data_IF_027508296100
#
_entry.id   IF_027508296100
#
_cell.length_a   1.000
_cell.length_b   1.000
_cell.length_c   1.000
_cell.angle_alpha   90.00
_cell.angle_beta   90.00
_cell.angle_gamma   90.00
#
_symmetry.space_group_name_H-M   'P 1'
#
loop_
_entity.id
_entity.type
_entity.pdbx_description
1 polymer ?
#
# COMPACT_ATOMS: atom_id res chain seq x y z
N UNK A 1 60.96 20.80 -46.11
CA UNK A 1 59.37 19.69 -46.04
C UNK A 1 60.45 18.43 -45.12
N UNK A 2 60.04 18.54 -43.60
CA UNK A 2 60.49 17.81 -42.88
C UNK A 2 58.98 16.59 -42.57
N UNK A 3 59.09 15.58 -42.65
CA UNK A 3 58.07 14.93 -42.98
C UNK A 3 58.20 14.43 -41.41
N UNK A 4 58.17 14.24 -40.43
CA UNK A 4 57.84 13.91 -38.74
C UNK A 4 57.52 12.20 -38.76
N UNK A 5 58.49 11.35 -38.88
CA UNK A 5 58.19 10.24 -38.98
C UNK A 5 58.12 10.08 -37.89
N UNK A 6 56.68 9.44 -36.92
CA UNK A 6 56.80 9.21 -35.73
C UNK A 6 57.56 7.47 -35.63
N UNK A 7 58.10 7.41 -34.76
CA UNK A 7 58.75 5.55 -34.68
C UNK A 7 57.04 4.94 -34.08
N UNK A 8 57.14 3.65 -34.52
CA UNK A 8 56.67 2.84 -34.03
C UNK A 8 56.20 2.37 -32.78
N UNK A 9 57.30 2.58 -32.02
CA UNK A 9 57.20 2.72 -30.48
C UNK A 9 56.30 3.74 -30.14
N UNK A 10 56.35 5.09 -30.50
CA UNK A 10 55.45 6.17 -29.94
C UNK A 10 54.48 6.25 -30.53
N UNK A 11 54.03 5.30 -31.87
CA UNK A 11 53.24 5.01 -32.28
C UNK A 11 52.27 4.14 -31.58
N UNK A 12 53.06 2.81 -31.13
CA UNK A 12 52.17 2.33 -29.91
C UNK A 12 51.73 2.75 -28.52
N UNK A 13 52.58 3.49 -28.13
CA UNK A 13 52.15 4.51 -26.49
C UNK A 13 50.94 5.57 -26.77
N UNK A 14 50.79 6.10 -28.13
CA UNK A 14 49.91 6.73 -28.68
C UNK A 14 48.07 6.28 -28.00
N UNK A 15 48.26 5.14 -29.39
CA UNK A 15 47.60 3.96 -29.37
C UNK A 15 47.19 3.40 -28.05
N UNK A 16 47.93 2.92 -27.16
CA UNK A 16 48.01 2.28 -25.97
C UNK A 16 46.99 3.43 -24.93
N UNK A 17 47.61 4.69 -24.63
CA UNK A 17 46.83 5.87 -24.33
C UNK A 17 45.43 5.96 -24.74
N UNK A 18 44.82 6.20 -25.72
CA UNK A 18 43.85 6.71 -26.38
C UNK A 18 42.75 5.32 -25.84
N UNK A 19 43.37 3.85 -26.04
CA UNK A 19 42.48 2.86 -25.54
C UNK A 19 41.93 2.76 -23.88
N UNK A 20 43.43 3.37 -23.02
CA UNK A 20 43.07 3.50 -21.77
C UNK A 20 41.80 4.62 -21.54
N UNK A 21 42.07 5.76 -22.40
CA UNK A 21 41.05 6.85 -22.24
C UNK A 21 39.79 6.23 -22.16
N UNK A 22 39.41 5.67 -23.54
CA UNK A 22 38.12 4.94 -24.05
C UNK A 22 37.86 4.21 -23.04
N UNK A 23 38.34 3.44 -21.97
CA UNK A 23 38.06 2.81 -21.43
C UNK A 23 37.76 2.94 -19.92
N UNK A 24 38.48 4.25 -20.02
CA UNK A 24 38.24 5.49 -18.38
C UNK A 24 36.72 6.14 -18.74
N UNK A 25 36.91 6.20 -20.11
CA UNK A 25 35.61 7.11 -20.30
C UNK A 25 34.38 6.34 -19.98
N UNK A 26 34.22 5.17 -20.99
CA UNK A 26 33.08 4.22 -21.08
C UNK A 26 32.99 3.44 -19.12
N UNK A 27 33.82 3.17 -18.52
CA UNK A 27 33.84 2.86 -17.12
C UNK A 27 32.90 4.07 -16.42
N UNK A 28 33.36 5.47 -16.17
CA UNK A 28 33.15 6.32 -15.55
C UNK A 28 31.80 6.67 -15.99
N UNK A 29 31.78 6.77 -17.42
CA UNK A 29 30.09 6.89 -18.33
C UNK A 29 28.86 5.66 -17.54
N UNK A 30 29.33 4.67 -17.30
CA UNK A 30 28.12 3.74 -16.93
C UNK A 30 28.34 3.59 -15.35
N UNK A 31 29.31 4.39 -14.17
CA UNK A 31 29.20 4.40 -13.29
C UNK A 31 28.01 5.45 -12.62
N UNK A 32 28.24 6.95 -13.69
CA UNK A 32 26.99 7.78 -13.20
C UNK A 32 25.94 8.12 -13.89
N UNK A 33 25.84 6.96 -14.69
CA UNK A 33 24.17 6.62 -14.81
C UNK A 33 23.19 5.74 -13.71
N UNK A 34 24.19 5.60 -12.71
CA UNK A 34 23.73 4.75 -11.69
C UNK A 34 23.05 6.20 -10.26
N UNK A 35 23.44 7.38 -10.44
CA UNK A 35 22.82 7.92 -9.53
C UNK A 35 21.59 8.53 -10.06
N UNK A 36 20.50 7.15 -9.57
CA UNK A 36 18.76 8.18 -9.47
C UNK A 36 19.12 9.24 -8.54
N UNK A 37 18.60 10.16 -8.48
CA UNK A 37 18.53 11.30 -7.33
C UNK A 37 17.44 10.89 -7.06
N UNK A 38 17.40 10.48 -5.80
CA UNK A 38 15.74 10.07 -4.97
C UNK A 38 15.80 11.89 -4.62
N UNK A 39 15.25 12.38 -4.77
CA UNK A 39 15.06 13.63 -4.71
C UNK A 39 13.57 13.19 -3.48
N UNK A 40 14.60 13.53 -2.25
CA UNK A 40 13.73 13.78 -1.09
C UNK A 40 13.05 15.00 -1.12
N UNK A 41 12.43 15.24 -1.79
CA UNK A 41 11.25 16.36 -0.86
C UNK A 41 10.62 15.85 -0.40
N UNK A 42 10.06 16.39 0.29
CA UNK A 42 8.86 16.59 1.53
C UNK A 42 7.89 16.11 0.33
N UNK A 43 7.16 14.58 0.36
CA UNK A 43 6.65 14.71 -0.03
C UNK A 43 5.10 14.91 0.77
N UNK A 44 4.45 16.21 0.63
CA UNK A 44 3.22 16.26 1.29
C UNK A 44 2.08 15.38 0.86
N UNK A 45 2.60 13.76 1.16
CA UNK A 45 1.50 12.97 0.69
C UNK A 45 -0.12 12.98 1.35
N UNK A 46 -1.01 13.84 0.54
CA UNK A 46 -2.27 13.36 1.29
C UNK A 46 -1.98 11.93 1.69
N UNK A 47 -2.70 11.68 3.14
CA UNK A 47 -3.15 10.38 3.54
C UNK A 47 -3.57 8.91 2.77
N UNK A 48 -3.30 8.04 2.39
CA UNK A 48 -3.60 6.93 1.32
C UNK A 48 -5.14 7.21 1.84
N UNK A 49 -6.37 6.91 1.22
CA UNK A 49 -7.47 6.67 1.62
C UNK A 49 -7.66 4.96 1.08
N UNK A 50 -8.47 3.77 1.79
CA UNK A 50 -8.95 2.74 2.21
C UNK A 50 -10.19 3.15 2.08
N UNK A 51 -10.80 2.04 0.48
CA UNK A 51 -11.90 2.04 0.61
C UNK A 51 -12.32 0.73 1.16
N UNK A 52 -13.78 0.78 2.10
CA UNK A 52 -14.08 -0.49 2.41
C UNK A 52 -16.04 -0.77 2.53
N UNK A 53 -16.66 -1.61 1.63
CA UNK A 53 -17.87 -1.71 1.67
C UNK A 53 -18.63 -2.54 2.72
N UNK A 54 -20.06 -2.42 3.29
CA UNK A 54 -20.74 -3.20 3.61
C UNK A 54 -21.35 -4.25 2.46
N UNK A 55 -21.12 -5.44 2.86
CA UNK A 55 -21.57 -6.60 1.83
C UNK A 55 -22.85 -7.40 2.96
N UNK A 56 -23.50 -7.70 2.41
CA UNK A 56 -24.70 -8.71 2.68
C UNK A 56 -25.05 -10.13 1.93
N UNK A 57 -24.48 -10.70 2.14
CA UNK A 57 -24.92 -12.20 1.41
C UNK A 57 -26.33 -13.15 2.26
N UNK A 58 -26.48 -13.42 1.12
CA UNK A 58 -27.99 -14.13 1.28
C UNK A 58 -28.26 -15.68 0.82
N UNK A 59 -28.18 -16.76 1.49
CA UNK A 59 -29.00 -18.01 0.66
C UNK A 59 -30.50 -18.42 0.96
N UNK A 60 -30.61 -19.66 1.01
CA UNK A 60 -31.06 -20.63 0.97
C UNK A 60 -31.28 -21.84 1.30
N UNK A 61 -30.98 -22.56 2.67
CA UNK A 61 -30.74 -23.84 2.29
C UNK A 61 -31.81 -25.17 2.14
N UNK A 62 -31.43 -26.36 1.52
CA UNK A 62 -32.39 -27.20 0.82
C UNK A 62 -33.94 -27.26 1.30
N UNK A 63 -33.43 -27.14 3.06
CA UNK A 63 -35.22 -27.14 3.25
C UNK A 63 -35.75 -25.92 3.80
N UNK A 64 -35.25 -24.92 3.12
CA UNK A 64 -35.94 -23.21 2.95
C UNK A 64 -35.98 -22.17 3.93
N UNK A 65 -35.03 -23.04 4.84
CA UNK A 65 -34.40 -21.65 5.54
C UNK A 65 -33.30 -20.81 5.06
N UNK A 66 -33.70 -19.08 5.11
CA UNK A 66 -32.92 -18.39 5.08
C UNK A 66 -31.49 -18.37 5.77
N UNK A 67 -30.04 -17.65 5.26
CA UNK A 67 -28.93 -17.67 5.47
C UNK A 67 -29.00 -16.36 5.57
N UNK A 68 -28.49 -15.47 6.36
CA UNK A 68 -27.79 -14.29 5.93
C UNK A 68 -26.69 -14.10 6.68
N UNK A 69 -25.72 -13.07 6.29
CA UNK A 69 -24.24 -12.89 6.86
C UNK A 69 -24.24 -11.37 6.25
N UNK A 70 -23.49 -10.19 7.12
CA UNK A 70 -22.99 -9.00 6.69
C UNK A 70 -21.22 -9.57 6.99
N UNK A 71 -20.65 -8.54 5.91
CA UNK A 71 -19.00 -8.47 6.10
C UNK A 71 -18.64 -7.34 5.74
N UNK A 72 -17.65 -6.91 5.96
CA UNK A 72 -16.65 -6.13 5.71
C UNK A 72 -15.84 -6.71 4.34
N UNK A 73 -16.38 -5.64 3.49
CA UNK A 73 -15.56 -5.82 1.89
C UNK A 73 -14.33 -4.55 1.53
N UNK A 74 -12.80 -4.84 1.26
CA UNK A 74 -12.56 -6.23 2.25
C UNK A 74 -12.16 -6.44 3.64
N UNK A 75 -12.06 -8.14 3.89
CA UNK A 75 -12.30 -8.27 4.79
C UNK A 75 -10.92 -8.07 5.48
N UNK A 76 -9.73 -7.68 4.91
CA UNK A 76 -8.57 -7.87 5.26
C UNK A 76 -7.87 -6.42 4.63
N UNK A 77 -7.12 -5.74 5.23
CA UNK A 77 -6.40 -4.33 4.73
C UNK A 77 -4.89 -4.48 5.89
N UNK A 78 -4.01 -3.71 4.58
CA UNK A 78 -2.53 -3.81 4.94
C UNK A 78 -2.14 -2.35 5.17
N UNK A 79 -1.32 -2.14 6.32
CA UNK A 79 -0.72 -0.64 6.05
C UNK A 79 0.42 -0.52 7.17
N UNK A 80 1.61 0.37 6.81
CA UNK A 80 3.01 0.31 7.27
C UNK A 80 2.53 0.90 8.84
N UNK A 81 3.57 0.73 9.81
CA UNK A 81 3.28 0.80 10.65
C UNK A 81 3.88 2.82 10.99
N UNK A 82 3.30 3.42 11.05
CA UNK A 82 3.39 5.03 11.31
C UNK A 82 2.36 5.00 9.99
N UNK A 83 2.15 4.80 9.11
CA UNK A 83 1.75 5.08 8.04
C UNK A 83 -0.03 5.85 8.86
N UNK A 84 -0.12 7.65 8.08
CA UNK A 84 -1.28 7.62 8.19
C UNK A 84 -2.10 7.55 6.78
N UNK A 85 -3.23 7.06 7.33
CA UNK A 85 -4.24 6.45 6.28
C UNK A 85 -5.62 7.28 6.40
N UNK A 86 -6.33 6.90 6.01
CA UNK A 86 -8.30 7.15 5.41
C UNK A 86 -8.79 6.00 5.72
N UNK A 87 -9.45 5.75 6.35
CA UNK A 87 -10.52 4.34 6.17
C UNK A 87 -11.17 5.06 6.09
N UNK A 88 -12.53 4.65 4.27
CA UNK A 88 -13.68 5.55 3.83
C UNK A 88 -14.57 4.29 3.69
N UNK A 89 -15.54 4.44 4.69
CA UNK A 89 -16.45 3.16 4.85
C UNK A 89 -17.30 3.66 4.70
N UNK A 90 -18.04 2.69 3.10
CA UNK A 90 -19.51 3.25 2.58
C UNK A 90 -20.98 1.83 3.25
N UNK A 91 -21.98 2.47 3.48
CA UNK A 91 -22.93 1.67 3.70
C UNK A 91 -23.56 1.00 2.48
N UNK A 92 -23.37 -0.13 1.91
CA UNK A 92 -24.27 -1.00 0.66
C UNK A 92 -25.56 -1.41 1.16
N UNK A 93 -24.97 -2.28 2.02
CA UNK A 93 -26.04 -3.04 2.75
C UNK A 93 -26.69 -2.86 3.83
N UNK A 94 -27.84 -3.22 4.66
CA UNK A 94 -28.06 -3.10 6.04
C UNK A 94 -28.73 -1.31 6.70
N UNK A 95 -29.17 -1.09 7.45
CA UNK A 95 -29.46 -0.03 7.84
C UNK A 95 -28.49 0.28 8.32
N UNK A 96 -27.53 -0.11 9.18
CA UNK A 96 -26.67 1.09 9.43
C UNK A 96 -25.49 -0.13 10.52
N UNK A 97 -24.17 -0.07 10.98
CA UNK A 97 -23.46 -0.83 11.14
C UNK A 97 -22.61 0.05 12.07
N UNK A 98 -23.05 0.29 13.52
CA UNK A 98 -21.76 0.99 14.21
C UNK A 98 -21.16 -0.28 14.79
N UNK A 99 -19.88 0.84 14.52
CA UNK A 99 -18.70 -0.17 14.82
C UNK A 99 -17.57 0.55 15.54
N UNK A 100 -16.38 -0.52 16.11
CA UNK A 100 -14.91 -0.40 16.81
C UNK A 100 -14.18 -1.04 16.23
N UNK A 101 -13.03 0.04 16.45
CA UNK A 101 -11.45 -0.65 15.99
C UNK A 101 -11.18 -1.28 17.69
N UNK A 102 -10.89 -2.76 17.79
CA UNK A 102 -10.07 -2.99 19.08
C UNK A 102 -8.76 -2.26 19.39
N UNK A 103 -8.60 -2.53 20.47
CA UNK A 103 -7.38 -1.83 21.20
C UNK A 103 -7.52 -0.36 20.49
N UNK A 104 -7.92 0.52 20.50
CA UNK A 104 -8.16 1.88 20.43
C UNK A 104 -9.59 2.30 20.72
N UNK A 105 -9.96 3.47 20.33
CA UNK A 105 -11.06 4.59 20.98
C UNK A 105 -11.60 4.81 19.86
N UNK A 106 -11.16 4.89 18.39
CA UNK A 106 -12.37 4.83 16.83
C UNK A 106 -13.52 3.80 17.48
N UNK A 107 -14.18 4.59 17.23
CA UNK A 107 -16.18 3.99 16.96
C UNK A 107 -16.73 5.05 16.18
N UNK A 108 -17.71 4.46 15.44
CA UNK A 108 -18.72 4.71 14.64
C UNK A 108 -19.60 4.47 14.51
N UNK A 109 -20.63 5.18 13.36
CA UNK A 109 -21.28 4.10 12.48
C UNK A 109 -21.39 4.65 11.22
N UNK A 110 -21.71 3.42 10.51
CA UNK A 110 -21.57 3.11 9.08
C UNK A 110 -23.17 3.20 8.30
N UNK A 111 -23.79 4.55 7.95
CA UNK A 111 -25.47 4.16 7.57
C UNK A 111 -25.28 3.79 6.56
N UNK A 112 -26.83 2.87 6.17
CA UNK A 112 -27.29 3.03 4.57
C UNK A 112 -26.70 3.67 3.18
N UNK A 113 -26.60 4.08 2.10
CA UNK A 113 -25.83 5.29 1.56
C UNK A 113 -25.34 6.37 1.61
N UNK A 114 -24.63 5.98 3.26
CA UNK A 114 -23.65 7.21 3.43
C UNK A 114 -21.80 6.53 3.51
N UNK A 115 -21.15 7.37 3.56
CA UNK A 115 -19.83 7.26 3.58
C UNK A 115 -19.54 7.78 5.11
N UNK A 116 -18.33 6.93 5.80
CA UNK A 116 -18.15 7.33 6.74
C UNK A 116 -16.55 7.11 6.78
N UNK A 117 -15.92 8.24 7.31
CA UNK A 117 -14.41 8.30 7.03
C UNK A 117 -13.98 8.98 8.40
N UNK A 118 -13.10 7.52 8.74
CA UNK A 118 -12.15 7.99 10.18
C UNK A 118 -10.47 7.75 9.64
N UNK A 119 -9.88 9.01 10.64
CA UNK A 119 -8.51 8.73 10.05
C UNK A 119 -7.82 8.34 11.06
N UNK A 120 -7.13 7.24 10.57
CA UNK A 120 -5.69 6.24 11.61
C UNK A 120 -4.55 6.53 11.09
N UNK A 121 -3.71 6.09 11.99
CA UNK A 121 -2.40 5.60 12.36
C UNK A 121 -2.02 4.61 13.48
N UNK A 122 -1.04 3.47 13.22
CA UNK A 122 -0.97 2.80 14.06
C UNK A 122 0.51 2.80 14.23
N UNK A 123 0.58 2.93 15.83
CA UNK A 123 2.28 2.97 16.02
C UNK A 123 2.63 1.76 16.65
N UNK A 124 2.22 0.66 16.70
CA UNK A 124 2.64 -0.71 16.78
C UNK A 124 2.11 -1.69 16.19
N UNK A 125 3.01 -2.55 15.40
CA UNK A 125 2.74 -3.94 14.85
C UNK A 125 1.52 -4.48 15.31
N UNK A 126 1.09 -5.19 14.64
CA UNK A 126 -0.30 -6.28 15.16
C UNK A 126 -1.04 -6.33 14.07
N UNK A 127 -2.36 -7.22 14.61
CA UNK A 127 -3.71 -7.39 14.18
C UNK A 127 -4.66 -6.65 14.80
N UNK A 128 -5.56 -5.92 14.26
CA UNK A 128 -6.14 -4.77 15.23
C UNK A 128 -7.52 -5.45 14.29
N UNK A 129 -8.90 -5.42 15.13
CA UNK A 129 -10.03 -6.00 14.35
C UNK A 129 -11.26 -4.89 14.44
N UNK A 130 -11.67 -4.59 13.19
CA UNK A 130 -12.72 -3.70 12.90
C UNK A 130 -14.41 -4.44 13.36
N UNK A 131 -15.21 -4.33 14.06
CA UNK A 131 -16.03 -5.24 14.68
C UNK A 131 -17.10 -4.14 14.72
N UNK A 132 -18.27 -4.54 13.83
CA UNK A 132 -19.46 -4.25 14.04
C UNK A 132 -20.21 -5.11 15.26
N UNK A 133 -20.70 -4.16 16.42
CA UNK A 133 -21.34 -4.28 17.51
C UNK A 133 -22.83 -4.99 16.62
N UNK A 134 -23.86 -4.74 15.65
CA UNK A 134 -24.63 -5.45 15.37
C UNK A 134 -24.61 -6.80 14.87
N UNK A 135 -23.50 -7.21 14.15
CA UNK A 135 -23.43 -8.60 13.50
C UNK A 135 -21.93 -8.79 14.42
N UNK A 136 -22.06 -9.29 15.53
CA UNK A 136 -20.25 -9.70 16.37
C UNK A 136 -20.26 -11.12 15.78
N UNK A 137 -21.73 -11.66 16.19
CA UNK A 137 -22.01 -13.44 16.20
C UNK A 137 -22.46 -14.09 14.90
N UNK A 138 -22.50 -15.54 15.04
CA UNK A 138 -23.46 -15.99 14.52
C UNK A 138 -24.90 -16.08 14.45
N UNK A 139 -25.13 -15.72 15.61
CA UNK A 139 -26.58 -15.74 16.30
C UNK A 139 -27.29 -13.92 15.48
N UNK A 140 -26.02 -13.39 14.98
CA UNK A 140 -26.62 -12.12 14.51
C UNK A 140 -26.51 -11.79 12.95
N UNK A 141 -26.27 -12.44 12.53
CA UNK A 141 -25.87 -12.51 10.94
C UNK A 141 -24.31 -12.01 10.91
N UNK A 142 -23.83 -12.29 11.34
CA UNK A 142 -22.17 -12.10 11.90
C UNK A 142 -21.38 -13.37 11.73
N UNK A 143 -19.98 -13.37 11.97
CA UNK A 143 -19.17 -12.41 12.47
C UNK A 143 -18.69 -11.42 11.12
N UNK A 144 -19.57 -9.99 11.81
CA UNK A 144 -18.98 -8.38 10.80
C UNK A 144 -17.81 -8.13 11.06
N UNK A 145 -16.17 -8.58 10.70
CA UNK A 145 -15.11 -8.43 11.10
C UNK A 145 -14.11 -8.29 9.90
N UNK A 146 -13.21 -7.12 9.79
CA UNK A 146 -12.30 -6.94 9.03
C UNK A 146 -11.10 -7.09 10.03
N UNK A 147 -9.88 -6.98 9.41
CA UNK A 147 -8.81 -7.32 9.97
C UNK A 147 -7.74 -5.89 9.21
N UNK A 148 -6.96 -5.29 10.40
CA UNK A 148 -6.19 -4.17 9.74
C UNK A 148 -5.01 -4.79 10.35
N UNK A 149 -4.15 -5.25 9.72
CA UNK A 149 -2.52 -6.12 9.77
C UNK A 149 -1.77 -4.51 9.62
N UNK A 150 -0.63 -4.47 10.15
CA UNK A 150 0.53 -3.32 10.79
C UNK A 150 1.61 -3.90 10.61
N UNK A 151 2.25 -4.01 9.85
CA UNK A 151 4.06 -4.00 9.51
C UNK A 151 4.93 -2.98 9.64
#
# INVERSE_FOLDING_TARGET
MDAWILSARKIGLLLGAIVIAFAAYFIGSFFWKGAIATSTAPVNEEPRVINLGTGEFKAETPDGKEIEVYRWDPGTIFVEKDEPFKLSMYGVNGKEHPFYIEGTDVKGVVEQGKETVVDLQFNEEGVYRLICNTHAEIASNGPMIAYIVVD
#
